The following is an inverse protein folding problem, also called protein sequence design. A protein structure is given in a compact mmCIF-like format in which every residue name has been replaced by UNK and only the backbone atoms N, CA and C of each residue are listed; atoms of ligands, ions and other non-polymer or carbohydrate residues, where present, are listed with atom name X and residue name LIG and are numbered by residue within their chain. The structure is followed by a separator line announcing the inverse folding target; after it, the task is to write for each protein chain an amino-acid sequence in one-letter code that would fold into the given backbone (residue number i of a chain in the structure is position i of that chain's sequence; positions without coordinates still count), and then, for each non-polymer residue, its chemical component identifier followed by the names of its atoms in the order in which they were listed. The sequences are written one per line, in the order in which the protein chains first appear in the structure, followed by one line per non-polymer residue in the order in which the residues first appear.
data_IF_880960649895
#
_entry.id   IF_880960649895
#
_cell.length_a   1.000
_cell.length_b   1.000
_cell.length_c   1.000
_cell.angle_alpha   90.00
_cell.angle_beta   90.00
_cell.angle_gamma   90.00
#
_symmetry.space_group_name_H-M   'P 1'
#
loop_
_entity.id
_entity.type
_entity.pdbx_description
1 polymer ?
#
# COMPACT_ATOMS: atom_id res chain seq x y z
N UNK A 1 8.27 0.45 -15.28
CA UNK A 1 8.13 -0.60 -14.44
C UNK A 1 8.69 0.30 -12.75
N UNK A 2 10.01 0.06 -12.77
CA UNK A 2 10.88 0.53 -11.63
C UNK A 2 10.48 1.74 -10.89
N UNK A 3 10.97 2.68 -11.62
CA UNK A 3 10.37 3.96 -11.35
C UNK A 3 8.94 3.73 -10.58
N UNK A 4 7.91 3.39 -11.26
CA UNK A 4 6.61 3.36 -10.86
C UNK A 4 6.38 2.41 -9.16
N UNK A 5 6.89 1.78 -9.32
CA UNK A 5 6.94 0.86 -7.93
C UNK A 5 8.03 1.91 -6.75
N UNK A 6 8.98 3.08 -7.12
CA UNK A 6 9.25 3.59 -6.64
C UNK A 6 8.50 4.57 -5.74
N UNK A 7 7.54 5.01 -7.10
CA UNK A 7 6.27 6.31 -6.23
C UNK A 7 5.16 5.64 -6.04
N UNK A 8 5.43 4.07 -6.38
CA UNK A 8 3.87 3.71 -5.32
C UNK A 8 4.60 3.97 -3.62
N UNK A 9 5.94 3.45 -3.62
CA UNK A 9 6.02 3.24 -2.27
C UNK A 9 6.20 4.62 -1.79
N UNK A 10 6.85 5.83 -2.39
CA UNK A 10 6.21 7.21 -1.81
C UNK A 10 5.63 7.66 -1.42
N UNK A 11 4.08 7.12 -2.39
CA UNK A 11 2.49 7.18 -2.30
C UNK A 11 2.57 6.86 -0.63
N UNK A 12 2.77 5.93 -0.57
CA UNK A 12 2.68 4.99 0.53
C UNK A 12 2.91 4.78 1.93
N UNK A 13 4.24 5.98 1.95
CA UNK A 13 5.17 6.10 2.94
C UNK A 13 5.54 7.40 3.36
N UNK A 14 5.42 8.41 1.92
CA UNK A 14 5.91 9.78 1.98
C UNK A 14 7.00 9.75 2.10
N UNK A 15 8.41 8.77 1.97
CA UNK A 15 9.42 8.79 1.33
C UNK A 15 9.82 7.79 0.83
N UNK A 16 11.84 8.30 0.07
CA UNK A 16 12.05 7.74 -1.02
C UNK A 16 12.28 6.17 -0.21
N UNK A 17 12.44 5.00 -0.99
CA UNK A 17 13.16 3.65 -0.45
C UNK A 17 14.67 4.03 0.10
N UNK A 18 14.50 3.37 1.30
CA UNK A 18 16.07 3.45 1.96
C UNK A 18 16.13 5.02 2.64
N UNK A 19 15.76 6.17 2.51
CA UNK A 19 15.69 7.43 2.64
C UNK A 19 14.49 7.85 3.88
N UNK A 20 15.42 9.08 5.07
CA UNK A 20 14.84 9.74 5.71
C UNK A 20 13.61 10.45 4.99
N UNK A 21 12.36 10.67 5.81
CA UNK A 21 11.38 11.40 5.48
C UNK A 21 11.90 13.21 5.41
N UNK A 22 12.92 13.08 4.48
CA UNK A 22 13.57 14.59 4.56
C UNK A 22 14.00 14.86 3.36
N UNK A 23 13.93 16.30 2.57
CA UNK A 23 14.60 16.78 1.31
C UNK A 23 16.09 16.19 1.10
N UNK A 24 16.17 16.13 0.30
CA UNK A 24 17.90 16.12 -0.36
C UNK A 24 18.29 17.44 -0.26
N UNK A 25 19.32 17.82 0.56
CA UNK A 25 20.18 19.00 0.97
C UNK A 25 21.31 19.52 -0.06
N UNK A 26 21.70 18.30 -0.62
CA UNK A 26 22.24 18.45 -1.93
C UNK A 26 22.78 17.99 -3.48
N UNK A 27 22.67 18.37 -4.49
CA UNK A 27 22.88 16.98 -5.31
C UNK A 27 24.04 16.28 -5.24
N UNK A 28 24.69 16.23 -4.31
CA UNK A 28 26.02 15.42 -4.01
C UNK A 28 25.15 14.20 -2.76
N UNK A 29 24.23 14.53 -1.78
CA UNK A 29 23.58 13.68 -1.63
C UNK A 29 22.56 12.87 -2.29
N UNK A 30 22.13 13.40 -3.44
CA UNK A 30 21.39 12.65 -4.21
C UNK A 30 21.76 11.94 -5.22
N UNK A 31 22.75 12.20 -5.63
CA UNK A 31 23.56 11.37 -6.74
C UNK A 31 24.10 10.03 -5.72
N UNK A 32 25.08 10.32 -4.49
CA UNK A 32 24.86 9.15 -3.39
C UNK A 32 24.03 8.22 -3.60
N UNK A 33 23.05 8.60 -2.48
CA UNK A 33 21.50 8.15 -2.72
C UNK A 33 21.27 6.88 -3.76
N UNK A 34 21.54 7.64 -5.37
CA UNK A 34 21.07 7.11 -6.45
C UNK A 34 21.72 5.69 -6.30
N UNK A 35 23.38 5.95 -6.26
CA UNK A 35 24.38 4.79 -6.53
C UNK A 35 24.21 4.08 -5.46
N UNK A 36 23.33 4.10 -3.79
CA UNK A 36 23.52 3.14 -3.22
C UNK A 36 22.02 2.33 -3.65
N UNK A 37 20.87 3.30 -4.31
CA UNK A 37 20.00 2.52 -4.57
C UNK A 37 20.29 1.83 -5.38
N UNK A 38 20.77 1.80 -6.40
CA UNK A 38 21.20 1.46 -7.64
C UNK A 38 22.07 -0.39 -7.15
N UNK A 39 23.08 -0.46 -6.22
CA UNK A 39 23.62 -0.76 -5.59
C UNK A 39 23.15 -2.37 -4.54
N UNK A 40 21.97 -1.47 -3.74
CA UNK A 40 21.07 -2.63 -3.60
C UNK A 40 19.76 -3.17 -4.26
N UNK A 41 19.55 -2.59 -5.03
CA UNK A 41 18.59 -3.33 -5.83
C UNK A 41 18.64 -3.91 -7.27
N UNK A 42 20.06 -4.14 -7.87
CA UNK A 42 21.33 -4.92 -8.41
C UNK A 42 21.19 -6.64 -7.74
N UNK A 43 21.26 -6.21 -6.26
CA UNK A 43 21.37 -7.61 -5.42
C UNK A 43 20.64 -7.62 -4.95
N UNK A 44 19.05 -7.33 -5.37
CA UNK A 44 17.70 -8.16 -5.14
C UNK A 44 16.94 -7.43 -3.81
N UNK A 45 17.94 -6.49 -3.16
CA UNK A 45 17.53 -6.21 -1.44
C UNK A 45 16.89 -5.13 -1.98
N UNK A 46 15.21 -5.42 -1.78
CA UNK A 46 13.84 -4.38 -1.64
C UNK A 46 14.05 -4.20 -0.06
N UNK A 47 13.32 -3.05 -0.45
CA UNK A 47 12.46 -2.53 0.96
C UNK A 47 11.24 -3.30 1.60
N UNK A 48 11.24 -4.24 3.02
CA UNK A 48 9.81 -4.69 3.33
C UNK A 48 8.84 -3.78 3.20
N UNK A 49 7.52 -4.44 2.28
CA UNK A 49 6.84 -3.85 2.12
C UNK A 49 5.22 -4.45 2.25
N UNK A 50 5.19 -5.60 2.79
CA UNK A 50 4.23 -6.73 3.54
C UNK A 50 3.16 -5.97 4.02
N UNK A 51 3.20 -5.03 4.60
CA UNK A 51 2.76 -3.81 5.34
C UNK A 51 2.06 -3.06 4.65
N UNK A 52 2.55 -2.62 4.00
CA UNK A 52 1.82 -1.81 2.30
C UNK A 52 0.26 -1.94 2.49
N UNK A 53 -0.39 -1.56 1.95
CA UNK A 53 -1.83 -1.93 1.14
C UNK A 53 -0.94 -2.02 -0.82
N UNK A 54 -0.45 -1.48 -1.43
CA UNK A 54 0.38 -2.11 -2.41
C UNK A 54 1.33 -2.36 -2.54
N UNK A 55 1.73 -3.29 -1.45
CA UNK A 55 3.21 -3.69 -1.47
C UNK A 55 3.40 -4.84 -2.18
N UNK A 56 2.37 -6.49 -2.60
CA UNK A 56 2.72 -6.79 -3.84
C UNK A 56 2.62 -5.68 -5.37
N UNK A 57 2.22 -5.05 -5.22
CA UNK A 57 2.35 -4.08 -6.49
C UNK A 57 3.36 -3.27 -6.54
N UNK A 58 4.11 -2.38 -5.29
CA UNK A 58 5.27 -2.12 -5.77
C UNK A 58 6.20 -2.98 -5.85
N UNK A 59 6.53 -4.11 -4.91
CA UNK A 59 7.55 -5.06 -4.42
C UNK A 59 7.35 -6.21 -6.35
N UNK A 60 6.63 -5.98 -7.16
CA UNK A 60 6.20 -6.57 -8.44
C UNK A 60 6.85 -6.14 -9.45
N UNK A 61 6.54 -4.72 -9.48
CA UNK A 61 7.37 -3.62 -9.82
C UNK A 61 8.67 -3.56 -9.98
N UNK A 62 9.76 -3.49 -8.91
CA UNK A 62 11.12 -3.62 -8.37
C UNK A 62 11.35 -5.32 -9.13
N UNK A 63 10.91 -6.17 -8.89
CA UNK A 63 11.39 -7.65 -9.47
C UNK A 63 11.33 -7.96 -10.72
N UNK A 64 10.47 -7.49 -11.72
CA UNK A 64 9.78 -7.34 -12.60
C UNK A 64 8.94 -8.62 -12.85
N UNK A 65 7.96 -8.59 -11.81
CA UNK A 65 7.04 -9.44 -11.62
C UNK A 65 5.76 -9.31 -12.35
N UNK A 66 5.89 -7.88 -13.44
CA UNK A 66 4.55 -7.47 -14.14
C UNK A 66 5.61 -7.69 -15.84
N UNK A 67 4.55 -8.29 -16.81
CA UNK A 67 4.77 -8.54 -18.08
C UNK A 67 4.95 -7.13 -18.83
N UNK A 68 4.17 -6.06 -18.66
CA UNK A 68 3.94 -5.09 -19.05
C UNK A 68 3.05 -4.25 -18.18
N UNK A 69 2.62 -2.74 -18.31
CA UNK A 69 1.95 -2.05 -17.50
C UNK A 69 0.63 -2.53 -17.41
N UNK A 70 -0.25 -3.22 -18.13
CA UNK A 70 -1.36 -3.84 -18.38
C UNK A 70 -1.68 -4.54 -17.39
N UNK A 71 -0.92 -5.78 -17.31
CA UNK A 71 -0.44 -6.81 -16.19
C UNK A 71 -0.52 -6.05 -14.96
N UNK A 72 -0.31 -4.77 -14.58
CA UNK A 72 0.25 -4.00 -13.28
C UNK A 72 -1.00 -3.45 -13.14
N UNK A 73 -1.81 -2.77 -13.90
CA UNK A 73 -3.11 -2.27 -13.62
C UNK A 73 -4.02 -3.22 -13.29
N UNK A 74 -4.25 -4.29 -14.07
CA UNK A 74 -5.31 -5.41 -13.59
C UNK A 74 -5.33 -5.90 -11.74
N UNK A 75 -3.65 -5.62 -11.55
CA UNK A 75 -3.10 -5.83 -9.81
C UNK A 75 -4.23 -4.57 -9.29
N UNK A 76 -3.89 -3.39 -10.17
CA UNK A 76 -4.38 -2.48 -9.68
C UNK A 76 -5.94 -2.28 -9.42
N UNK A 77 -6.27 -2.67 -10.59
CA UNK A 77 -7.70 -2.64 -10.33
C UNK A 77 -8.75 -3.66 -9.44
N UNK A 78 -7.86 -4.40 -9.32
CA UNK A 78 -8.03 -5.53 -7.91
C UNK A 78 -7.92 -5.19 -6.83
N UNK A 79 -6.76 -4.22 -6.54
CA UNK A 79 -6.63 -3.92 -5.38
C UNK A 79 -7.41 -2.87 -4.76
N UNK A 80 -7.76 -1.85 -5.58
CA UNK A 80 -8.44 -0.77 -5.37
C UNK A 80 -10.15 -1.53 -4.65
N UNK A 81 -10.66 -2.61 -5.86
CA UNK A 81 -11.84 -3.26 -5.23
C UNK A 81 -11.89 -3.50 -4.08
N UNK A 82 -10.49 -4.29 -3.49
CA UNK A 82 -10.52 -4.63 -2.16
C UNK A 82 -10.32 -3.32 -1.51
N UNK A 83 -9.93 -2.54 -1.30
CA UNK A 83 -9.90 -1.45 -0.53
C UNK A 83 -11.33 -0.68 0.07
N UNK A 84 -12.14 -0.73 -1.40
CA UNK A 84 -13.56 -0.37 -0.97
C UNK A 84 -14.32 -0.68 -0.27
N UNK A 85 -14.29 -2.13 -1.12
CA UNK A 85 -15.12 -2.99 -0.05
C UNK A 85 -14.70 -3.39 1.40
N UNK A 86 -13.53 -2.97 1.85
CA UNK A 86 -12.96 -3.05 3.05
C UNK A 86 -13.59 -2.09 3.48
N UNK A 87 -13.58 -0.99 2.98
CA UNK A 87 -14.17 0.65 3.54
C UNK A 87 -15.49 0.78 3.72
N UNK A 88 -15.84 0.03 2.91
CA UNK A 88 -17.74 0.24 3.01
C UNK A 88 -18.00 -1.10 4.16
N UNK A 89 -17.44 -1.96 4.24
CA UNK A 89 -17.86 -3.14 5.09
C UNK A 89 -17.78 -2.72 6.82
N UNK A 90 -16.52 -1.88 6.54
CA UNK A 90 -16.34 -1.11 7.92
C UNK A 90 -17.18 -0.46 8.19
N UNK A 91 -18.20 -0.06 7.51
CA UNK A 91 -19.19 1.37 7.86
C UNK A 91 -20.43 0.81 8.09
N UNK A 92 -20.68 -1.11 8.22
CA UNK A 92 -22.13 -1.88 8.19
C UNK A 92 -21.56 -2.43 9.63
N UNK A 93 -20.38 -2.14 10.10
CA UNK A 93 -19.90 -3.18 11.42
C UNK A 93 -20.55 -1.60 12.45
N UNK A 94 -19.96 -0.23 12.27
CA UNK A 94 -20.24 0.41 13.27
C UNK A 94 -22.03 0.90 13.29
N UNK A 95 -22.80 0.54 12.55
CA UNK A 95 -24.31 0.19 12.47
C UNK A 95 -24.70 -0.55 13.23
N UNK A 96 -23.98 -1.80 13.76
CA UNK A 96 -24.68 -2.51 14.08
C UNK A 96 -25.16 -2.59 15.53
N UNK A 97 -24.56 -1.68 16.47
CA UNK A 97 -24.67 -1.40 17.67
C UNK A 97 -25.70 -0.68 18.19
N UNK A 98 -26.52 -0.42 17.64
CA UNK A 98 -27.84 0.17 17.75
C UNK A 98 -29.34 -0.82 17.57
N UNK A 99 -29.69 -1.66 18.18
CA UNK A 99 -31.13 -1.67 18.52
C UNK A 99 -30.61 -3.23 19.13
N UNK A 100 -30.59 -3.77 20.70
CA UNK A 100 -30.70 -4.40 21.42
C UNK A 100 -32.79 -4.44 21.83
N UNK A 101 -33.03 -5.44 20.94
CA UNK A 101 -34.16 -5.75 21.28
C UNK A 101 -34.53 -5.85 22.89
N UNK A 102 -35.13 -4.77 23.51
CA UNK A 102 -35.47 -5.47 24.24
C UNK A 102 -36.79 -6.63 24.28
N UNK A 103 -36.71 -7.56 25.06
CA UNK A 103 -37.99 -8.63 25.20
C UNK A 103 -39.63 -7.96 25.73
N UNK A 104 -40.71 -8.15 24.48
CA UNK A 104 -41.74 -7.53 24.98
C UNK A 104 -42.02 -8.50 26.58
N UNK A 105 -41.79 -8.32 27.31
CA UNK A 105 -42.53 -9.04 28.37
C UNK A 105 -44.48 -8.54 28.25
N UNK A 106 -44.86 -10.03 28.12
CA UNK A 106 -46.21 -10.06 28.06
C UNK A 106 -46.41 -10.09 29.49
N UNK A 107 -47.27 -9.32 30.43
CA UNK A 107 -47.87 -9.80 31.41
C UNK A 107 -49.23 -9.76 31.26
N UNK A 108 -49.66 -11.58 31.42
CA UNK A 108 -51.22 -11.61 31.55
C UNK A 108 -51.23 -12.14 32.89
N UNK A 109 -51.95 -11.01 33.52
CA UNK A 109 -53.55 -11.36 34.35
C UNK A 109 -54.10 -10.27 34.95
#
# INVERSE_FOLDING_TARGET
MFSLGSVYYFIMTSHWPYKLPRPFVSAAEKLEYGERIDTLFSKGKFPVVDDLVAGAIIHGCWTVGYKDVGAMLLKQESLCKQVFADVMNVQEDETRFVFSKHPATTIEN
#
